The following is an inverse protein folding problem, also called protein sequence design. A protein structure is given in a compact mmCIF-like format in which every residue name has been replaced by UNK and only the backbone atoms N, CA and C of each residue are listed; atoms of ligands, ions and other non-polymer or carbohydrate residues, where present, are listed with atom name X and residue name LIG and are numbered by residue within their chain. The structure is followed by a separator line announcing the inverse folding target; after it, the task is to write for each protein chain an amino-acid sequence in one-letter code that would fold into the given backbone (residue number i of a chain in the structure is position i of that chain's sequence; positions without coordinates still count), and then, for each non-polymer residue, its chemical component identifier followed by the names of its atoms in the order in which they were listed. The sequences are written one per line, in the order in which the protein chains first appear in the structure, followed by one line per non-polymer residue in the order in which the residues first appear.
data_IF_418601775540
#
_entry.id   IF_418601775540
#
_cell.length_a   1.000
_cell.length_b   1.000
_cell.length_c   1.000
_cell.angle_alpha   90.00
_cell.angle_beta   90.00
_cell.angle_gamma   90.00
#
_symmetry.space_group_name_H-M   'P 1'
#
loop_
_entity.id
_entity.type
_entity.pdbx_description
1 polymer ?
#
# COMPACT_ATOMS: atom_id res chain seq x y z
N UNK A 1 -39.63 -23.07 31.89
CA UNK A 1 -40.06 -23.44 30.94
C UNK A 1 -39.27 -22.22 29.98
N UNK A 2 -40.26 -21.28 29.78
CA UNK A 2 -39.75 -20.30 28.49
C UNK A 2 -38.29 -19.89 28.66
N UNK A 3 -38.20 -19.34 29.80
CA UNK A 3 -36.36 -18.75 30.18
C UNK A 3 -35.65 -19.59 29.87
N UNK A 4 -36.16 -21.13 30.41
CA UNK A 4 -35.22 -21.86 30.24
C UNK A 4 -34.52 -22.11 28.46
N UNK A 5 -35.85 -22.48 27.91
CA UNK A 5 -35.54 -22.53 26.53
C UNK A 5 -35.02 -21.51 25.37
N UNK A 6 -35.40 -20.46 26.34
CA UNK A 6 -34.62 -19.23 25.56
C UNK A 6 -33.02 -19.12 25.77
N UNK A 7 -32.73 -19.28 27.03
CA UNK A 7 -31.03 -19.60 27.51
C UNK A 7 -30.61 -20.61 26.48
N UNK A 8 -31.36 -21.43 26.20
CA UNK A 8 -30.61 -22.79 25.74
C UNK A 8 -30.59 -22.49 24.32
N UNK A 9 -31.02 -21.92 23.75
CA UNK A 9 -31.33 -21.10 22.29
C UNK A 9 -30.01 -20.00 22.13
N UNK A 10 -29.48 -19.82 24.07
CA UNK A 10 -28.08 -18.32 23.32
C UNK A 10 -28.86 -17.07 23.48
N UNK A 11 -30.14 -16.99 23.70
CA UNK A 11 -30.68 -15.62 24.66
C UNK A 11 -29.65 -14.92 25.78
N UNK A 12 -29.08 -13.87 25.85
CA UNK A 12 -28.13 -13.37 26.68
C UNK A 12 -28.77 -12.22 27.74
N UNK A 13 -29.90 -11.70 27.24
CA UNK A 13 -30.89 -10.70 27.56
C UNK A 13 -30.81 -11.07 29.23
N UNK A 14 -30.84 -9.92 29.68
CA UNK A 14 -31.55 -9.97 31.19
C UNK A 14 -33.31 -10.12 31.41
N UNK A 15 -33.67 -10.95 32.03
CA UNK A 15 -35.00 -11.78 32.50
C UNK A 15 -35.58 -10.76 33.56
N UNK A 16 -36.52 -10.20 33.58
CA UNK A 16 -37.39 -9.97 35.02
C UNK A 16 -38.92 -10.54 34.32
N UNK A 17 -39.08 -11.11 35.44
CA UNK A 17 -40.92 -11.63 35.89
C UNK A 17 -41.53 -11.09 36.05
N UNK A 18 -43.25 -10.99 35.87
CA UNK A 18 -44.03 -9.79 36.34
C UNK A 18 -45.00 -10.93 36.68
N UNK A 19 -45.09 -11.15 37.12
CA UNK A 19 -46.61 -12.52 37.82
C UNK A 19 -47.63 -12.13 39.19
N UNK A 20 -48.59 -12.23 39.26
CA UNK A 20 -49.64 -12.02 39.53
C UNK A 20 -49.56 -13.01 41.29
N UNK A 21 -48.72 -13.88 40.92
CA UNK A 21 -48.40 -15.05 41.90
C UNK A 21 -47.36 -14.74 42.90
N UNK A 22 -47.59 -14.48 44.36
CA UNK A 22 -46.40 -14.28 45.37
C UNK A 22 -45.79 -15.55 46.21
N UNK A 23 -46.37 -16.61 44.95
CA UNK A 23 -45.72 -17.67 45.61
C UNK A 23 -44.22 -17.85 45.67
N UNK A 24 -43.68 -18.13 47.14
CA UNK A 24 -42.25 -18.14 47.37
C UNK A 24 -41.73 -19.18 46.21
N UNK A 25 -41.89 -19.97 46.08
CA UNK A 25 -41.47 -21.38 44.87
C UNK A 25 -41.10 -21.05 43.54
N UNK A 26 -42.10 -19.99 42.93
CA UNK A 26 -42.22 -19.73 42.07
C UNK A 26 -40.68 -18.22 41.72
N UNK A 27 -40.63 -17.64 42.43
CA UNK A 27 -39.55 -16.84 42.47
C UNK A 27 -38.36 -17.89 43.06
N UNK A 28 -37.91 -18.67 43.82
CA UNK A 28 -36.91 -19.47 43.74
C UNK A 28 -36.22 -20.34 42.38
N UNK A 29 -37.35 -20.68 41.69
CA UNK A 29 -37.48 -21.45 40.71
C UNK A 29 -36.73 -20.19 39.56
N UNK A 30 -37.23 -19.02 39.11
CA UNK A 30 -37.18 -17.83 38.76
C UNK A 30 -35.61 -17.50 39.11
N UNK A 31 -35.26 -17.32 39.89
CA UNK A 31 -33.82 -16.92 40.12
C UNK A 31 -33.01 -18.61 39.75
N UNK A 32 -33.51 -19.85 40.05
CA UNK A 32 -32.51 -21.13 39.96
C UNK A 32 -32.62 -20.91 37.88
N UNK A 33 -33.19 -20.04 37.42
CA UNK A 33 -33.11 -20.51 35.78
C UNK A 33 -32.42 -18.80 35.50
N UNK A 34 -31.70 -18.07 36.38
CA UNK A 34 -31.23 -16.83 36.59
C UNK A 34 -32.06 -15.45 35.93
N UNK A 35 -33.33 -15.70 36.53
CA UNK A 35 -34.05 -14.53 35.74
C UNK A 35 -33.49 -13.19 36.80
N UNK A 36 -33.06 -11.97 36.41
CA UNK A 36 -32.32 -11.50 37.54
C UNK A 36 -33.52 -10.51 38.48
N UNK A 37 -34.49 -10.23 38.34
CA UNK A 37 -35.55 -9.73 39.42
C UNK A 37 -37.13 -10.57 38.67
N UNK A 38 -37.85 -10.90 39.84
CA UNK A 38 -39.30 -11.50 39.95
C UNK A 38 -40.01 -10.12 41.04
N UNK A 39 -41.00 -9.79 40.33
CA UNK A 39 -41.97 -8.54 40.33
C UNK A 39 -43.11 -8.78 40.59
N UNK A 40 -44.25 -8.58 41.78
CA UNK A 40 -45.39 -9.34 41.86
C UNK A 40 -46.84 -8.20 41.51
N UNK A 41 -47.51 -8.74 41.23
CA UNK A 41 -48.43 -7.51 40.71
C UNK A 41 -49.93 -7.09 41.88
N UNK A 42 -50.18 -6.32 42.00
CA UNK A 42 -49.90 -4.78 41.78
C UNK A 42 -48.24 -4.54 41.48
N UNK A 43 -48.07 -3.79 40.26
CA UNK A 43 -46.82 -3.53 40.40
C UNK A 43 -46.43 -1.96 40.76
N UNK A 44 -45.64 -1.90 41.52
CA UNK A 44 -45.09 -0.27 41.85
C UNK A 44 -44.19 0.30 40.84
N UNK A 45 -44.49 1.41 40.18
CA UNK A 45 -44.27 2.19 39.39
C UNK A 45 -42.92 2.57 39.68
N UNK A 46 -42.80 2.69 40.55
CA UNK A 46 -41.32 3.69 41.20
C UNK A 46 -40.58 2.45 41.16
N UNK A 47 -40.86 1.53 41.73
CA UNK A 47 -40.04 0.06 42.00
C UNK A 47 -39.22 -0.34 40.66
N UNK A 48 -40.13 -0.79 39.77
CA UNK A 48 -40.16 -1.22 38.39
C UNK A 48 -39.08 0.30 37.70
N UNK A 49 -39.31 1.17 37.52
CA UNK A 49 -37.96 2.47 36.79
C UNK A 49 -36.95 2.14 37.69
N UNK A 50 -36.87 2.45 38.77
CA UNK A 50 -35.40 1.63 40.07
C UNK A 50 -34.37 0.56 39.59
N UNK A 51 -35.29 0.07 39.24
CA UNK A 51 -34.72 -2.02 38.88
C UNK A 51 -34.46 -1.56 36.96
N UNK A 52 -35.44 -1.17 36.40
CA UNK A 52 -35.00 -0.65 35.12
C UNK A 52 -33.99 0.40 34.83
N UNK A 53 -33.42 1.05 35.45
CA UNK A 53 -32.64 1.73 35.67
C UNK A 53 -31.20 1.33 36.30
N UNK A 54 -31.64 0.45 37.16
CA UNK A 54 -30.09 -0.63 37.66
C UNK A 54 -29.59 -1.33 36.25
N UNK A 55 -30.50 -2.21 35.85
CA UNK A 55 -30.25 -2.88 34.44
C UNK A 55 -29.73 -2.26 33.75
N UNK A 56 -30.58 -1.07 33.05
CA UNK A 56 -29.55 -0.43 32.07
C UNK A 56 -28.26 0.16 32.35
N UNK A 57 -28.09 0.56 34.21
CA UNK A 57 -26.65 0.67 34.52
C UNK A 57 -25.67 -0.48 34.16
N UNK A 58 -25.96 -1.41 34.72
CA UNK A 58 -25.36 -2.62 34.47
C UNK A 58 -24.63 -3.33 33.24
N UNK A 59 -25.86 -2.93 32.40
CA UNK A 59 -26.13 -3.76 31.04
C UNK A 59 -24.84 -2.65 30.68
N UNK A 60 -24.46 -1.62 30.47
CA UNK A 60 -23.94 -0.41 29.74
C UNK A 60 -22.51 -0.43 30.94
N UNK A 61 -21.93 -1.40 31.98
CA UNK A 61 -20.91 -1.81 32.87
C UNK A 61 -20.49 -3.17 31.79
N UNK A 62 -21.34 -4.11 31.60
CA UNK A 62 -21.49 -5.30 31.18
C UNK A 62 -20.71 -4.91 29.55
N UNK A 63 -21.23 -4.09 28.62
CA UNK A 63 -20.88 -3.59 27.29
C UNK A 63 -19.77 -2.97 27.21
N UNK A 64 -19.22 -1.79 28.11
CA UNK A 64 -18.16 -1.60 28.36
C UNK A 64 -16.56 -2.38 28.41
N UNK A 65 -17.45 -3.19 29.59
CA UNK A 65 -16.31 -4.16 29.88
C UNK A 65 -15.90 -5.03 28.25
N UNK A 66 -16.78 -5.95 27.89
CA UNK A 66 -16.76 -6.87 26.58
C UNK A 66 -16.21 -5.85 25.62
N UNK A 67 -16.60 -4.24 25.05
CA UNK A 67 -15.41 -3.73 24.75
C UNK A 67 -14.05 -3.39 24.60
N UNK A 68 -13.87 -3.14 26.15
CA UNK A 68 -12.61 -3.35 26.28
C UNK A 68 -11.67 -4.36 26.24
N UNK A 69 -12.33 -5.40 27.05
CA UNK A 69 -11.57 -6.53 26.18
C UNK A 69 -11.15 -7.05 25.38
N UNK A 70 -12.52 -6.56 24.30
CA UNK A 70 -11.60 -7.24 22.61
C UNK A 70 -10.49 -6.12 22.64
N UNK A 71 -10.76 -4.53 22.98
CA UNK A 71 -9.73 -4.15 22.34
C UNK A 71 -8.32 -4.58 22.88
N UNK A 72 -8.27 -4.61 24.26
CA UNK A 72 -6.98 -5.28 24.45
C UNK A 72 -6.72 -6.44 24.48
N UNK A 73 -7.79 -7.54 23.58
CA UNK A 73 -6.99 -8.65 22.70
C UNK A 73 -6.93 -8.27 21.15
N UNK A 74 -7.49 -7.30 20.57
CA UNK A 74 -7.28 -7.10 19.47
C UNK A 74 -5.28 -5.74 19.51
N UNK A 75 -5.37 -5.15 20.52
CA UNK A 75 -3.92 -4.99 20.73
C UNK A 75 -2.56 -5.63 21.20
N UNK A 76 -3.35 -6.76 21.88
CA UNK A 76 -2.44 -7.68 22.05
C UNK A 76 -1.97 -8.40 20.66
N UNK A 77 -3.01 -8.96 19.96
CA UNK A 77 -2.66 -9.48 18.55
C UNK A 77 -1.69 -8.42 17.53
N UNK A 78 -2.55 -7.48 17.80
CA UNK A 78 -1.50 -6.15 16.61
C UNK A 78 -0.33 -6.44 16.75
N UNK A 79 0.08 -6.00 18.39
CA UNK A 79 1.91 -6.45 18.34
C UNK A 79 2.16 -7.71 18.15
N UNK A 80 1.72 -8.98 18.51
CA UNK A 80 2.07 -10.39 18.37
C UNK A 80 2.56 -10.32 16.94
N UNK A 81 1.41 -9.68 15.61
CA UNK A 81 1.70 -9.95 14.64
C UNK A 81 2.72 -9.13 14.00
N UNK A 82 3.01 -7.76 15.01
CA UNK A 82 4.31 -7.15 14.36
C UNK A 82 5.16 -7.41 15.08
N UNK A 83 4.95 -8.12 16.16
CA UNK A 83 6.68 -8.87 16.40
C UNK A 83 7.12 -10.06 15.03
N UNK A 84 6.57 -10.82 15.25
CA UNK A 84 6.36 -11.79 13.88
C UNK A 84 6.94 -11.56 12.57
N UNK A 85 6.46 -10.13 12.40
CA UNK A 85 7.11 -9.69 10.64
C UNK A 85 8.86 -8.93 11.12
N UNK A 86 8.84 -8.29 12.34
CA UNK A 86 10.63 -7.79 12.77
C UNK A 86 11.00 -9.04 13.76
N UNK A 87 10.21 -9.84 14.24
CA UNK A 87 11.78 -10.76 14.92
C UNK A 87 11.21 -12.29 15.19
N UNK A 88 11.82 -12.73 14.26
CA UNK A 88 12.19 -14.16 14.00
C UNK A 88 11.48 -14.93 15.47
N UNK A 89 12.17 -14.56 16.95
CA UNK A 89 12.55 -15.56 18.04
C UNK A 89 11.26 -15.29 19.05
N UNK A 90 10.03 -14.74 18.34
CA UNK A 90 8.54 -14.65 19.31
C UNK A 90 7.69 -15.20 19.12
N UNK A 91 8.00 -16.45 18.41
CA UNK A 91 7.02 -17.34 17.98
C UNK A 91 5.99 -18.14 19.58
N UNK A 92 6.19 -18.50 20.53
CA UNK A 92 5.86 -18.55 21.58
C UNK A 92 4.98 -17.75 22.24
N UNK A 93 4.92 -16.51 21.90
CA UNK A 93 3.58 -15.42 21.78
C UNK A 93 2.53 -15.74 20.78
N UNK A 94 2.64 -16.72 19.69
CA UNK A 94 1.01 -17.18 19.36
C UNK A 94 0.16 -17.80 20.17
N UNK A 95 0.66 -19.00 20.98
CA UNK A 95 -0.22 -19.54 21.72
C UNK A 95 -0.95 -18.60 22.67
N UNK A 96 -0.79 -17.28 22.78
CA UNK A 96 -1.78 -16.27 23.79
C UNK A 96 -2.67 -15.60 22.90
N UNK A 97 -2.72 -16.46 21.60
CA UNK A 97 -3.70 -15.07 20.61
C UNK A 97 -4.12 -16.69 19.73
N UNK A 98 -5.53 -17.03 19.68
CA UNK A 98 -6.18 -17.96 18.98
C UNK A 98 -6.19 -17.74 17.17
N UNK A 99 -4.44 -17.64 16.70
CA UNK A 99 -3.95 -17.70 15.55
C UNK A 99 -4.43 -18.80 15.03
N UNK A 100 -5.31 -19.20 13.95
CA UNK A 100 -4.94 -20.17 13.07
C UNK A 100 -3.58 -20.32 12.83
N UNK A 101 -2.87 -21.66 13.14
CA UNK A 101 -1.21 -21.56 13.16
C UNK A 101 -1.32 -23.13 12.66
N UNK A 102 -2.61 -23.56 11.98
CA UNK A 102 -2.42 -25.05 11.67
C UNK A 102 -2.31 -24.96 9.98
N UNK A 103 -1.82 -24.01 9.19
CA UNK A 103 -1.80 -23.51 7.99
C UNK A 103 -0.37 -23.71 7.73
N UNK A 104 -0.06 -24.39 6.53
CA UNK A 104 1.38 -24.69 6.08
C UNK A 104 2.33 -24.49 5.53
N UNK A 105 1.23 -23.37 4.51
CA UNK A 105 2.15 -22.03 3.90
C UNK A 105 1.60 -20.82 4.47
N UNK A 106 2.29 -19.76 4.21
CA UNK A 106 2.21 -18.46 4.94
C UNK A 106 2.53 -17.53 3.60
N UNK A 107 2.13 -16.03 3.31
CA UNK A 107 2.76 -15.21 2.29
C UNK A 107 2.37 -13.95 3.13
N UNK A 108 3.27 -12.38 3.44
CA UNK A 108 3.26 -11.09 3.53
C UNK A 108 2.95 -10.54 2.05
N UNK A 109 1.85 -9.81 2.67
CA UNK A 109 1.20 -8.68 1.54
C UNK A 109 1.55 -7.25 2.26
N UNK A 110 1.97 -6.52 1.69
CA UNK A 110 2.06 -5.01 1.78
C UNK A 110 1.67 -3.95 1.29
N UNK A 111 0.63 -2.91 1.52
CA UNK A 111 -0.05 -2.25 1.02
C UNK A 111 0.02 -0.96 1.01
N UNK A 112 -0.26 0.11 0.75
CA UNK A 112 -0.45 1.78 1.18
C UNK A 112 -1.53 2.41 -0.04
N UNK A 113 -2.59 2.96 0.39
CA UNK A 113 -3.31 3.85 -0.28
C UNK A 113 -2.79 4.40 -0.86
N UNK A 114 -3.24 5.09 -2.36
CA UNK A 114 -2.92 6.37 -2.98
C UNK A 114 -3.77 7.60 -2.49
N UNK A 115 -3.20 8.31 -1.94
CA UNK A 115 -3.70 9.72 -1.29
C UNK A 115 -4.28 10.34 -2.75
N UNK A 116 -5.54 9.85 -3.73
CA UNK A 116 -5.73 10.42 -4.66
C UNK A 116 -6.62 11.85 -4.72
N UNK A 117 -6.69 12.40 -4.82
CA UNK A 117 -7.48 13.63 -5.02
C UNK A 117 -8.96 13.39 -5.57
N UNK A 118 -9.40 12.07 -5.96
CA UNK A 118 -10.47 11.90 -6.28
C UNK A 118 -11.50 10.71 -5.05
N UNK A 119 -12.43 11.09 -4.51
CA UNK A 119 -13.08 10.01 -4.04
C UNK A 119 -13.21 8.57 -4.29
N UNK A 120 -12.34 7.70 -4.62
CA UNK A 120 -12.31 6.43 -5.23
C UNK A 120 -13.05 5.37 -3.84
N UNK A 121 -13.96 4.57 -4.41
CA UNK A 121 -14.55 3.97 -3.33
C UNK A 121 -12.89 2.92 -2.56
N UNK A 122 -12.92 3.08 -1.63
CA UNK A 122 -11.53 2.70 -0.62
C UNK A 122 -11.48 1.43 -0.64
N UNK A 123 -10.28 0.76 -0.94
CA UNK A 123 -9.95 -0.17 -1.16
C UNK A 123 -9.78 -1.35 0.20
N UNK A 124 -10.39 -2.84 0.53
CA UNK A 124 -10.49 -3.37 1.10
C UNK A 124 -9.94 -4.20 0.84
N UNK A 125 -8.86 -5.27 1.28
CA UNK A 125 -8.44 -6.29 0.84
C UNK A 125 -9.22 -7.76 1.44
N UNK A 126 -10.34 -7.27 2.16
CA UNK A 126 -11.52 -8.70 2.32
C UNK A 126 -11.94 -8.68 0.68
N UNK A 127 -12.79 -7.72 0.60
CA UNK A 127 -13.45 -7.71 -0.52
C UNK A 127 -12.77 -7.39 -1.95
N UNK A 128 -11.11 -7.44 -2.33
CA UNK A 128 -10.91 -7.89 -3.07
C UNK A 128 -9.86 -9.09 -3.29
N UNK A 129 -10.04 -10.26 -2.27
CA UNK A 129 -10.42 -11.65 -1.67
C UNK A 129 -11.60 -12.53 -1.85
N UNK A 130 -12.64 -11.43 -2.17
CA UNK A 130 -13.62 -12.01 -1.77
C UNK A 130 -13.82 -12.94 -1.19
N UNK A 131 -13.81 -12.81 0.24
CA UNK A 131 -13.83 -13.87 1.15
C UNK A 131 -15.18 -12.88 2.32
N UNK A 132 -15.90 -14.14 2.68
CA UNK A 132 -16.99 -13.91 3.37
C UNK A 132 -16.24 -14.01 5.23
N UNK A 133 -17.24 -13.36 6.10
CA UNK A 133 -17.37 -13.56 7.32
C UNK A 133 -16.58 -15.12 8.10
N UNK A 134 -16.66 -16.50 7.35
CA UNK A 134 -16.53 -17.55 7.59
C UNK A 134 -14.81 -17.85 7.49
N UNK A 135 -14.33 -16.84 6.09
CA UNK A 135 -13.00 -17.08 5.84
C UNK A 135 -12.45 -16.11 6.42
N UNK A 136 -12.41 -15.59 7.21
CA UNK A 136 -11.44 -14.41 8.07
C UNK A 136 -10.30 -14.89 8.59
N UNK A 137 -10.45 -16.33 8.69
CA UNK A 137 -9.23 -17.04 9.62
C UNK A 137 -8.20 -17.30 8.69
N UNK A 138 -8.33 -16.98 7.09
CA UNK A 138 -7.28 -17.27 6.82
C UNK A 138 -6.53 -16.14 6.02
N UNK A 139 -6.74 -14.91 6.93
CA UNK A 139 -5.26 -13.74 6.89
C UNK A 139 -5.66 -13.03 7.75
N UNK A 140 -4.58 -12.33 8.38
CA UNK A 140 -4.41 -11.63 9.35
C UNK A 140 -4.00 -9.91 8.88
N UNK A 141 -4.39 -9.15 9.34
CA UNK A 141 -4.15 -7.51 9.19
C UNK A 141 -3.76 -6.88 10.22
N UNK A 142 -2.85 -5.87 9.83
CA UNK A 142 -2.43 -4.86 10.68
C UNK A 142 -1.57 -3.73 9.99
N UNK A 143 -2.03 -2.30 10.88
CA UNK A 143 -1.32 -1.03 10.58
C UNK A 143 -0.05 -1.10 11.33
N UNK A 144 0.89 -0.63 10.16
CA UNK A 144 2.03 -0.50 10.42
C UNK A 144 2.28 0.99 9.96
N UNK A 145 2.44 2.06 11.02
CA UNK A 145 2.04 3.40 10.49
C UNK A 145 1.03 3.73 9.07
N UNK A 146 2.06 3.88 8.11
CA UNK A 146 0.86 4.03 6.86
C UNK A 146 0.89 3.01 6.44
N UNK A 147 0.91 1.88 6.54
CA UNK A 147 1.39 0.89 5.67
C UNK A 147 0.31 -0.09 6.24
N UNK A 148 -0.27 -0.74 5.23
CA UNK A 148 -1.09 -2.20 6.25
C UNK A 148 -0.23 -3.67 5.56
N UNK A 149 -0.47 -3.94 6.68
CA UNK A 149 0.20 -5.52 6.60
C UNK A 149 -0.58 -6.90 6.58
N UNK A 150 -0.66 -7.41 5.70
CA UNK A 150 -1.79 -8.55 5.59
C UNK A 150 -0.47 -10.40 5.59
N UNK A 151 -0.91 -10.80 6.90
CA UNK A 151 -0.29 -12.53 6.28
C UNK A 151 -1.73 -13.33 5.99
N UNK A 152 -1.48 -13.89 4.80
CA UNK A 152 -1.93 -15.24 4.29
C UNK A 152 -1.47 -16.15 4.73
N UNK A 153 -2.40 -17.01 5.27
CA UNK A 153 -2.52 -17.97 5.91
C UNK A 153 -3.25 -19.52 4.99
N UNK A 154 -2.54 -20.63 4.47
CA UNK A 154 -3.01 -21.32 3.53
C UNK A 154 -2.30 -21.63 2.01
N UNK A 155 -2.43 -22.62 1.44
CA UNK A 155 -2.09 -22.80 0.60
C UNK A 155 -3.36 -22.18 -0.52
N UNK A 156 -4.28 -22.59 -0.60
CA UNK A 156 -5.91 -21.87 -1.16
C UNK A 156 -5.99 -20.78 -1.10
N UNK A 157 -5.54 -19.75 -0.28
CA UNK A 157 -5.95 -18.52 0.07
C UNK A 157 -4.84 -17.52 -0.87
N UNK A 158 -3.18 -18.00 -0.84
CA UNK A 158 -2.34 -17.69 -1.02
C UNK A 158 -2.43 -17.78 -2.84
N UNK A 159 -3.20 -19.05 -3.67
CA UNK A 159 -2.81 -19.50 -5.01
C UNK A 159 -4.62 -18.00 -5.15
N UNK A 160 -5.72 -18.08 -4.49
CA UNK A 160 -6.54 -17.15 -4.45
C UNK A 160 -6.17 -15.61 -5.05
N UNK A 161 -4.98 -15.11 -4.09
CA UNK A 161 -4.52 -14.48 -4.26
C UNK A 161 -3.63 -14.12 -5.09
N UNK A 162 -2.74 -14.73 -5.66
CA UNK A 162 -1.90 -15.03 -7.07
C UNK A 162 -2.68 -15.05 -8.69
N UNK A 163 -3.71 -16.10 -8.71
CA UNK A 163 -5.22 -15.61 -9.31
C UNK A 163 -5.80 -14.04 -9.58
N UNK A 164 -5.94 -13.80 -8.74
CA UNK A 164 -6.79 -12.24 -8.46
C UNK A 164 -5.48 -11.12 -9.25
N UNK A 165 -4.38 -11.69 -8.41
CA UNK A 165 -3.27 -10.36 -9.17
C UNK A 165 -2.83 -10.61 -10.40
N UNK A 166 -2.84 -12.07 -11.05
CA UNK A 166 -2.70 -12.06 -12.85
C UNK A 166 -3.78 -11.85 -13.12
N UNK A 167 -5.32 -12.25 -12.66
CA UNK A 167 -5.99 -10.90 -13.71
C UNK A 167 -6.06 -9.65 -13.29
N UNK A 168 -5.81 -9.14 -12.60
CA UNK A 168 -5.25 -7.49 -12.20
C UNK A 168 -4.62 -7.27 -13.38
N UNK A 169 -3.48 -7.81 -13.64
CA UNK A 169 -2.30 -7.58 -14.49
C UNK A 169 -2.57 -8.02 -16.42
N UNK A 170 -3.68 -8.74 -16.15
CA UNK A 170 -4.74 -9.10 -18.03
C UNK A 170 -5.45 -7.50 -17.40
N UNK A 171 -6.33 -7.22 -16.99
CA UNK A 171 -7.32 -6.03 -16.79
C UNK A 171 -6.63 -4.28 -16.95
N UNK A 172 -5.20 -4.33 -16.16
CA UNK A 172 -4.48 -3.17 -16.13
C UNK A 172 -4.07 -3.55 -17.58
N UNK A 173 -3.79 -4.06 -18.39
CA UNK A 173 -2.94 -3.97 -19.83
C UNK A 173 -4.41 -3.13 -20.65
N UNK A 174 -5.67 -4.03 -20.76
CA UNK A 174 -6.83 -3.25 -20.93
C UNK A 174 -6.93 -1.86 -20.61
N UNK A 175 -6.42 -1.30 -20.10
CA UNK A 175 -6.94 -0.02 -19.53
C UNK A 175 -8.23 0.15 -18.58
N UNK A 176 -8.76 -1.13 -18.29
CA UNK A 176 -10.06 -1.02 -17.14
C UNK A 176 -9.65 -0.32 -16.29
N UNK A 177 -10.32 0.23 -15.57
CA UNK A 177 -10.18 0.64 -14.13
C UNK A 177 -10.45 -0.90 -12.83
N UNK A 178 -9.60 -0.72 -11.87
CA UNK A 178 -9.47 -1.54 -10.95
C UNK A 178 -9.61 -1.33 -9.51
N UNK A 179 -9.99 -1.86 -8.98
CA UNK A 179 -10.03 -1.85 -7.40
C UNK A 179 -8.32 -1.52 -6.82
N UNK A 180 -7.48 -2.10 -7.21
CA UNK A 180 -6.30 -1.60 -7.09
C UNK A 180 -5.40 -0.70 -7.37
N UNK A 181 -6.21 0.32 -8.45
CA UNK A 181 -5.51 1.91 -8.96
C UNK A 181 -5.35 2.65 -7.89
N UNK A 182 -6.38 2.54 -6.90
CA UNK A 182 -6.24 3.29 -5.22
C UNK A 182 -4.88 2.64 -4.17
N UNK A 183 -4.41 1.91 -4.67
CA UNK A 183 -3.45 1.15 -3.90
C UNK A 183 -1.99 0.90 -4.49
N UNK A 184 -0.79 0.81 -3.60
CA UNK A 184 0.38 0.18 -4.48
C UNK A 184 0.16 -1.20 -3.68
N UNK A 185 0.64 -2.42 -3.63
CA UNK A 185 0.59 -3.79 -3.23
C UNK A 185 1.65 -4.41 -3.71
N UNK A 186 2.77 -4.74 -2.44
CA UNK A 186 3.65 -5.83 -2.89
C UNK A 186 3.68 -6.90 -2.21
N UNK A 187 3.92 -7.90 -2.34
CA UNK A 187 4.10 -9.31 -1.89
C UNK A 187 5.20 -10.20 -1.96
N UNK A 188 5.88 -10.81 -0.72
CA UNK A 188 7.28 -11.54 -0.63
C UNK A 188 6.87 -12.65 -0.86
N UNK A 189 7.70 -13.51 -0.23
CA UNK A 189 7.62 -15.06 -1.16
C UNK A 189 6.67 -15.90 0.35
N UNK A 190 6.66 -16.94 -0.73
CA UNK A 190 5.69 -18.19 0.11
C UNK A 190 6.81 -18.77 1.48
N UNK A 191 6.72 -18.78 2.46
CA UNK A 191 6.86 -19.57 3.50
C UNK A 191 6.62 -20.49 4.13
N UNK A 192 7.00 -21.87 4.35
CA UNK A 192 6.45 -23.10 5.31
C UNK A 192 5.90 -23.14 6.70
N UNK A 193 6.57 -21.71 6.93
CA UNK A 193 6.50 -21.95 8.87
C UNK A 193 6.70 -20.53 9.30
N UNK A 194 5.73 -20.02 10.47
CA UNK A 194 6.14 -19.20 11.04
C UNK A 194 6.96 -18.38 11.46
N UNK A 195 8.13 -19.32 11.67
CA UNK A 195 9.44 -18.66 11.80
C UNK A 195 9.75 -17.94 10.46
N UNK A 196 9.73 -18.24 9.71
CA UNK A 196 9.51 -17.07 8.04
C UNK A 196 9.21 -16.41 7.87
N UNK A 197 8.45 -16.30 8.67
CA UNK A 197 7.35 -14.80 7.98
C UNK A 197 8.37 -13.57 7.90
N UNK A 198 9.22 -13.69 8.65
CA UNK A 198 10.10 -12.29 8.57
C UNK A 198 10.95 -12.30 7.59
N UNK A 199 11.55 -13.63 6.70
CA UNK A 199 11.24 -13.64 5.27
C UNK A 199 10.90 -12.87 3.90
N UNK A 200 9.47 -13.31 3.82
CA UNK A 200 8.27 -12.69 3.10
C UNK A 200 7.84 -11.37 3.58
N UNK A 201 8.38 -10.75 4.82
CA UNK A 201 7.62 -8.99 4.84
C UNK A 201 9.10 -8.82 4.58
N UNK A 202 10.41 -9.62 4.90
CA UNK A 202 11.47 -8.13 4.29
C UNK A 202 11.33 -7.98 2.73
N UNK A 203 10.74 -9.30 2.17
CA UNK A 203 11.04 -8.85 0.64
C UNK A 203 9.76 -8.10 0.25
N UNK A 204 8.56 -8.16 0.89
CA UNK A 204 7.87 -7.58 0.61
C UNK A 204 8.37 -5.93 0.79
N UNK A 205 8.83 -5.63 2.10
CA UNK A 205 9.09 -4.53 2.10
C UNK A 205 10.55 -3.61 1.26
N UNK A 206 11.30 -4.69 1.15
CA UNK A 206 11.96 -4.16 0.11
C UNK A 206 11.24 -3.91 -1.39
N UNK A 207 10.26 -4.28 -1.73
CA UNK A 207 9.51 -4.32 -2.97
C UNK A 207 8.80 -2.48 -2.79
N UNK A 208 8.51 -2.08 -1.74
CA UNK A 208 7.59 -1.27 -1.31
C UNK A 208 8.41 0.00 -1.45
N UNK A 209 9.57 -0.04 -0.90
CA UNK A 209 10.90 0.84 -0.56
C UNK A 209 10.77 1.20 -2.20
N UNK A 210 11.09 0.47 -2.92
CA UNK A 210 11.33 0.09 -4.60
C UNK A 210 10.26 0.81 -5.40
N UNK A 211 8.99 1.06 -4.63
CA UNK A 211 8.01 1.91 -5.38
C UNK A 211 7.93 3.24 -6.37
N UNK A 212 9.50 3.86 -6.57
CA UNK A 212 9.75 5.16 -7.05
C UNK A 212 9.90 4.37 -8.36
N UNK A 213 10.58 3.18 -8.39
CA UNK A 213 11.08 2.72 -9.55
C UNK A 213 10.30 1.72 -10.68
N UNK A 214 8.88 1.28 -9.96
CA UNK A 214 8.19 0.85 -10.88
C UNK A 214 7.56 1.47 -12.03
N UNK A 215 7.02 0.93 -13.25
CA UNK A 215 7.02 0.72 -14.37
C UNK A 215 5.05 1.37 -14.18
N UNK A 216 4.86 2.62 -15.13
CA UNK A 216 3.26 3.42 -15.17
C UNK A 216 1.96 2.11 -15.11
N UNK A 217 1.24 2.33 -14.41
CA UNK A 217 0.54 1.49 -14.10
C UNK A 217 0.83 0.13 -13.16
N UNK A 218 1.91 -0.05 -12.92
CA UNK A 218 2.33 -1.29 -12.27
C UNK A 218 2.06 -1.18 -10.73
N UNK A 219 0.50 -1.39 -10.09
CA UNK A 219 0.46 -1.31 -9.03
C UNK A 219 0.01 -2.78 -8.01
N UNK A 220 1.00 -3.72 -8.61
CA UNK A 220 1.44 -4.82 -7.94
C UNK A 220 2.68 -4.83 -7.84
N UNK A 221 3.36 -5.35 -7.17
CA UNK A 221 4.66 -6.05 -7.44
C UNK A 221 5.43 -7.32 -6.21
N UNK A 222 5.38 -8.31 -7.09
CA UNK A 222 5.96 -9.77 -6.10
C UNK A 222 7.02 -9.90 -5.81
N UNK A 223 7.66 -10.55 -5.35
CA UNK A 223 8.88 -11.05 -5.48
C UNK A 223 9.75 -11.77 -6.79
N UNK A 224 8.98 -12.28 -7.66
CA UNK A 224 9.08 -12.73 -8.80
C UNK A 224 9.54 -11.42 -9.84
N UNK A 225 9.31 -10.65 -9.27
CA UNK A 225 9.43 -9.15 -10.22
C UNK A 225 10.94 -8.67 -9.67
N UNK A 226 11.48 -9.04 -8.20
CA UNK A 226 12.48 -8.19 -7.47
C UNK A 226 13.73 -8.28 -8.84
N UNK A 227 14.59 -6.98 -9.18
CA UNK A 227 15.80 -6.95 -10.01
C UNK A 227 16.41 -7.87 -9.40
N UNK A 228 17.62 -8.66 -10.09
CA UNK A 228 18.72 -8.95 -9.66
C UNK A 228 19.48 -7.85 -9.27
N UNK A 229 20.34 -8.11 -8.36
CA UNK A 229 21.54 -7.80 -8.08
C UNK A 229 22.61 -7.68 -8.42
N UNK A 230 22.98 -7.00 -9.08
CA UNK A 230 24.74 -6.86 -9.86
C UNK A 230 25.22 -6.93 -8.99
N UNK A 231 26.57 -8.27 -9.51
CA UNK A 231 27.45 -8.09 -8.18
C UNK A 231 28.37 -6.93 -8.22
N UNK A 232 28.46 -5.91 -8.77
CA UNK A 232 29.27 -4.78 -9.35
C UNK A 232 28.87 -3.37 -9.36
N UNK A 233 27.39 -3.08 -9.06
CA UNK A 233 26.63 -2.32 -9.86
C UNK A 233 27.34 -1.06 -9.63
N UNK A 234 27.26 -0.06 -11.07
CA UNK A 234 28.19 1.06 -11.33
C UNK A 234 27.77 2.36 -10.89
N UNK A 235 28.73 3.26 -10.27
CA UNK A 235 28.03 3.79 -9.06
C UNK A 235 27.59 5.11 -9.81
N UNK A 236 26.50 6.15 -9.27
CA UNK A 236 26.17 6.75 -9.58
C UNK A 236 27.32 8.27 -9.14
N UNK A 237 28.41 8.19 -9.84
CA UNK A 237 29.05 9.21 -9.66
C UNK A 237 29.57 10.02 -10.52
N UNK A 238 30.13 10.86 -10.85
CA UNK A 238 30.88 11.39 -11.48
C UNK A 238 31.20 11.33 -12.86
N UNK A 239 31.10 10.09 -12.60
CA UNK A 239 31.72 9.14 -14.35
C UNK A 239 30.61 8.73 -15.09
N UNK A 240 29.51 8.21 -14.55
CA UNK A 240 27.96 7.56 -14.92
C UNK A 240 27.61 8.75 -15.45
N UNK A 241 27.83 10.48 -15.14
CA UNK A 241 27.09 11.43 -14.90
C UNK A 241 27.53 12.13 -16.35
N UNK A 242 28.63 11.84 -16.50
CA UNK A 242 29.53 12.33 -17.65
C UNK A 242 29.07 11.32 -19.06
N UNK A 243 29.12 10.30 -19.01
CA UNK A 243 28.83 8.87 -20.36
C UNK A 243 27.49 9.77 -20.44
N UNK A 244 26.60 9.50 -19.50
CA UNK A 244 25.58 9.99 -20.32
C UNK A 244 25.27 11.59 -20.83
N UNK A 245 25.16 12.45 -19.81
CA UNK A 245 25.50 13.84 -20.69
C UNK A 245 26.18 13.67 -21.70
N UNK A 246 27.50 13.33 -22.28
CA UNK A 246 27.88 12.77 -23.42
C UNK A 246 26.81 12.41 -24.41
N UNK A 247 26.79 11.30 -24.25
CA UNK A 247 25.64 10.60 -24.84
C UNK A 247 24.70 11.68 -25.16
N UNK A 248 23.44 12.27 -24.16
CA UNK A 248 22.29 13.06 -24.78
C UNK A 248 22.79 13.93 -25.36
N UNK A 249 24.10 14.71 -25.51
CA UNK A 249 24.42 16.34 -25.69
C UNK A 249 24.48 15.37 -27.47
N UNK A 250 25.22 14.78 -27.62
CA UNK A 250 25.89 13.74 -29.01
C UNK A 250 24.98 13.49 -29.86
N UNK A 251 23.37 13.09 -29.03
CA UNK A 251 22.40 12.79 -29.86
C UNK A 251 21.39 13.74 -29.78
N UNK A 252 21.23 14.92 -29.11
CA UNK A 252 20.59 16.24 -29.52
C UNK A 252 21.15 16.74 -30.42
N UNK A 253 22.55 16.76 -30.40
CA UNK A 253 23.36 17.86 -31.73
C UNK A 253 23.01 16.80 -33.15
N UNK A 254 22.81 16.05 -33.12
CA UNK A 254 22.53 14.77 -34.32
C UNK A 254 21.25 14.62 -35.08
N UNK A 255 20.46 15.39 -33.91
CA UNK A 255 18.82 15.13 -34.08
C UNK A 255 18.32 13.69 -33.91
N UNK A 256 19.19 13.02 -33.51
CA UNK A 256 18.86 11.50 -33.32
C UNK A 256 17.74 11.02 -32.38
N UNK A 257 16.66 11.02 -32.62
CA UNK A 257 15.33 10.62 -31.39
C UNK A 257 15.44 9.39 -31.08
N UNK A 258 15.50 8.49 -32.03
CA UNK A 258 15.69 6.83 -31.99
C UNK A 258 16.96 6.46 -30.48
N UNK A 259 18.06 6.72 -30.98
CA UNK A 259 19.26 6.70 -30.15
C UNK A 259 18.89 7.58 -28.85
N UNK A 260 18.71 8.69 -28.88
CA UNK A 260 18.29 9.34 -27.20
C UNK A 260 16.83 8.44 -26.84
N UNK A 261 15.93 8.46 -27.26
CA UNK A 261 15.24 7.03 -26.64
C UNK A 261 15.68 6.13 -25.90
N UNK A 262 16.49 5.40 -26.76
CA UNK A 262 17.09 4.56 -26.45
C UNK A 262 17.99 4.71 -25.47
N UNK A 263 18.83 5.69 -25.45
CA UNK A 263 19.52 5.66 -24.16
C UNK A 263 19.13 6.47 -22.98
N UNK A 264 17.62 6.84 -23.10
CA UNK A 264 16.80 7.02 -21.90
C UNK A 264 16.38 5.85 -21.06
N UNK A 265 15.84 4.83 -22.15
CA UNK A 265 15.44 3.55 -21.73
C UNK A 265 16.45 2.85 -20.77
N UNK A 266 17.50 2.74 -21.96
CA UNK A 266 18.84 2.84 -20.66
C UNK A 266 19.15 2.76 -19.40
N UNK A 267 19.04 4.06 -19.59
CA UNK A 267 19.35 4.85 -17.60
C UNK A 267 18.43 4.23 -16.99
N UNK A 268 17.14 4.41 -17.72
CA UNK A 268 16.12 3.76 -16.46
C UNK A 268 16.02 2.24 -16.25
N UNK A 269 16.28 1.62 -16.71
CA UNK A 269 16.56 0.45 -16.73
C UNK A 269 18.06 0.19 -15.60
N UNK A 270 18.76 0.81 -16.18
CA UNK A 270 20.25 1.01 -15.25
C UNK A 270 19.77 1.15 -13.32
N UNK A 271 18.85 2.47 -13.46
CA UNK A 271 18.28 2.78 -12.11
C UNK A 271 17.39 1.91 -11.50
N UNK A 272 17.28 0.89 -12.19
CA UNK A 272 16.13 -0.26 -11.55
C UNK A 272 17.37 -1.20 -10.27
N UNK A 273 17.93 -1.02 -10.69
CA UNK A 273 19.68 -1.68 -9.97
C UNK A 273 19.12 -1.88 -8.49
N UNK A 274 18.49 -3.12 -7.63
CA UNK A 274 18.52 -3.13 -6.38
C UNK A 274 19.46 -2.23 -4.85
N UNK A 275 20.58 -2.17 -5.56
CA UNK A 275 21.82 -1.50 -4.62
C UNK A 275 21.32 0.66 -5.04
N UNK A 276 20.89 0.71 -5.32
CA UNK A 276 20.55 2.14 -5.58
C UNK A 276 19.11 2.49 -5.10
N UNK A 277 19.17 3.32 -4.02
CA UNK A 277 17.77 4.14 -3.34
C UNK A 277 17.40 5.44 -4.32
N UNK A 278 16.38 5.55 -3.84
CA UNK A 278 15.42 7.06 -3.93
C UNK A 278 16.50 8.27 -4.12
N UNK A 279 17.02 8.62 -3.10
CA UNK A 279 17.40 9.74 -2.66
C UNK A 279 18.29 9.95 -3.68
N UNK A 280 19.67 9.11 -3.46
CA UNK A 280 20.99 9.32 -4.41
C UNK A 280 20.34 8.86 -5.83
N UNK A 281 19.30 8.40 -6.32
CA UNK A 281 18.61 8.86 -8.28
C UNK A 281 18.07 10.18 -8.27
N UNK A 282 17.63 10.22 -7.27
CA UNK A 282 17.11 11.82 -7.21
C UNK A 282 17.65 13.03 -7.78
N UNK A 283 18.65 12.77 -6.77
CA UNK A 283 19.86 13.29 -6.75
C UNK A 283 21.11 13.69 -8.48
N UNK A 284 21.04 11.97 -8.14
CA UNK A 284 21.88 12.24 -9.81
C UNK A 284 21.12 12.75 -10.81
N UNK A 285 19.89 12.19 -10.92
CA UNK A 285 18.88 13.06 -12.57
C UNK A 285 18.93 14.16 -11.91
N UNK A 286 18.71 14.96 -11.22
CA UNK A 286 18.79 16.58 -11.29
C UNK A 286 19.79 17.26 -11.52
N UNK A 287 21.37 16.54 -11.49
CA UNK A 287 22.60 16.68 -12.18
C UNK A 287 22.70 16.76 -12.78
N UNK A 288 22.16 15.38 -13.50
CA UNK A 288 22.29 14.89 -15.27
C UNK A 288 21.46 16.34 -15.70
N UNK A 289 20.36 16.29 -15.78
CA UNK A 289 19.33 17.30 -16.25
C UNK A 289 20.16 18.93 -16.16
N UNK A 290 20.56 19.09 -15.43
CA UNK A 290 21.22 20.54 -14.95
C UNK A 290 22.57 20.96 -15.72
N UNK A 291 23.18 19.66 -15.89
CA UNK A 291 24.20 19.58 -16.42
C UNK A 291 24.04 19.53 -17.86
N UNK A 292 23.38 19.17 -18.62
CA UNK A 292 22.99 18.75 -20.08
C UNK A 292 22.45 19.94 -20.34
N UNK A 293 21.53 20.60 -19.04
CA UNK A 293 21.18 22.51 -19.85
C UNK A 293 22.09 23.35 -20.24
N UNK A 294 22.85 23.14 -19.14
CA UNK A 294 24.23 24.07 -18.93
C UNK A 294 25.15 24.00 -20.47
N UNK A 295 25.45 22.67 -20.82
CA UNK A 295 26.23 22.34 -22.17
C UNK A 295 25.12 23.15 -23.19
N UNK A 296 24.09 22.70 -23.03
CA UNK A 296 23.09 22.92 -24.68
C UNK A 296 23.38 24.72 -24.19
N UNK A 297 23.21 25.48 -23.65
CA UNK A 297 23.40 27.02 -23.24
C UNK A 297 24.20 27.44 -23.45
N UNK A 298 25.41 26.65 -23.50
CA UNK A 298 27.11 27.51 -23.51
C UNK A 298 26.81 26.93 -25.74
N UNK A 299 26.36 25.66 -25.98
CA UNK A 299 26.27 25.27 -27.08
C UNK A 299 25.44 26.17 -27.98
N UNK A 300 24.46 26.97 -27.55
CA UNK A 300 23.24 27.26 -28.69
C UNK A 300 23.03 28.80 -28.18
N UNK A 301 24.01 29.43 -27.82
CA UNK A 301 24.06 30.68 -26.42
C UNK A 301 22.86 32.03 -27.54
N UNK A 302 22.60 31.73 -28.99
CA UNK A 302 22.20 32.33 -29.87
C UNK A 302 20.69 32.10 -29.93
N UNK A 303 20.41 30.61 -29.46
CA UNK A 303 19.14 30.11 -29.38
C UNK A 303 17.97 30.53 -28.25
N UNK A 304 16.47 31.19 -28.52
CA UNK A 304 15.85 30.94 -27.51
C UNK A 304 15.25 29.90 -26.73
N UNK A 305 15.85 28.94 -26.19
CA UNK A 305 14.82 27.54 -25.47
C UNK A 305 14.49 27.88 -24.09
N UNK A 306 13.10 27.79 -23.70
CA UNK A 306 12.31 28.31 -22.81
C UNK A 306 12.61 27.31 -21.56
N UNK A 307 13.67 27.14 -21.21
CA UNK A 307 14.02 26.37 -20.18
C UNK A 307 13.36 26.50 -18.88
N UNK A 308 13.10 25.48 -18.15
CA UNK A 308 12.41 25.88 -16.59
C UNK A 308 13.75 26.45 -15.55
N UNK A 309 13.43 27.05 -14.74
CA UNK A 309 14.60 27.78 -13.98
C UNK A 309 15.34 26.23 -13.23
N UNK A 310 16.61 26.72 -12.57
CA UNK A 310 17.19 25.48 -11.72
C UNK A 310 16.09 24.56 -11.02
N UNK A 311 15.59 25.63 -9.55
CA UNK A 311 15.21 26.03 -8.58
C UNK A 311 13.79 24.95 -9.03
N UNK A 312 13.17 25.47 -9.44
CA UNK A 312 12.12 24.52 -10.64
C UNK A 312 12.66 22.65 -10.94
N UNK A 313 13.27 23.24 -11.54
CA UNK A 313 13.62 22.04 -11.90
C UNK A 313 14.32 20.45 -10.96
N UNK A 314 14.90 21.48 -9.88
CA UNK A 314 15.35 20.67 -8.52
C UNK A 314 14.00 20.27 -7.50
N UNK A 315 12.53 21.31 -7.60
CA UNK A 315 11.33 20.55 -7.21
C UNK A 315 10.84 19.92 -7.27
N UNK A 316 11.14 19.92 -8.91
CA UNK A 316 9.87 19.08 -9.95
C UNK A 316 10.64 17.28 -9.72
N UNK A 317 11.76 17.12 -9.87
CA UNK A 317 12.18 16.15 -9.59
C UNK A 317 11.91 15.97 -8.28
N UNK A 318 12.51 16.06 -7.49
CA UNK A 318 12.48 15.88 -5.87
C UNK A 318 10.86 15.49 -5.59
N UNK A 319 9.67 16.43 -6.22
CA UNK A 319 8.56 16.01 -5.72
C UNK A 319 7.94 14.94 -6.79
N UNK A 320 8.30 14.17 -7.44
CA UNK A 320 8.47 12.85 -7.90
C UNK A 320 8.08 11.64 -7.55
N UNK A 321 7.07 10.99 -7.78
CA UNK A 321 6.78 9.72 -6.84
C UNK A 321 7.08 8.35 -7.96
N UNK A 322 7.70 8.54 -9.25
CA UNK A 322 8.10 7.61 -10.11
C UNK A 322 9.49 7.87 -10.90
N UNK A 323 9.99 7.25 -11.19
CA UNK A 323 11.34 7.00 -11.88
C UNK A 323 10.57 7.76 -13.29
N UNK A 324 9.99 6.91 -14.19
CA UNK A 324 9.42 7.41 -15.16
C UNK A 324 8.40 8.32 -15.77
N UNK A 325 8.25 9.26 -14.76
CA UNK A 325 8.04 10.41 -14.89
C UNK A 325 8.57 11.66 -14.71
N UNK A 326 10.28 10.88 -14.32
CA UNK A 326 11.53 12.05 -14.54
C UNK A 326 12.00 11.51 -15.96
N UNK A 327 11.83 10.62 -16.61
CA UNK A 327 12.40 9.54 -17.86
C UNK A 327 11.11 10.49 -18.71
N UNK A 328 10.31 10.70 -18.69
CA UNK A 328 9.07 11.44 -19.54
C UNK A 328 9.63 12.92 -19.35
N UNK A 329 9.75 13.58 -18.44
CA UNK A 329 10.03 14.69 -18.35
C UNK A 329 11.66 15.30 -19.26
N UNK A 330 12.67 14.38 -19.03
CA UNK A 330 13.46 14.35 -19.93
C UNK A 330 13.67 14.41 -21.02
N UNK A 331 12.40 13.46 -21.61
CA UNK A 331 11.98 13.31 -22.95
C UNK A 331 11.28 14.27 -24.03
N UNK A 332 10.27 14.93 -22.96
CA UNK A 332 9.44 16.34 -23.19
C UNK A 332 10.71 17.09 -23.58
N UNK A 333 11.99 17.50 -22.44
CA UNK A 333 12.86 18.27 -22.69
C UNK A 333 13.51 18.31 -23.30
N UNK A 334 13.99 17.40 -23.99
CA UNK A 334 14.77 17.34 -25.00
C UNK A 334 14.37 17.39 -26.37
N UNK A 335 13.01 17.10 -26.72
CA UNK A 335 12.33 17.07 -27.73
C UNK A 335 12.20 18.69 -28.14
N UNK A 336 12.19 19.30 -27.20
CA UNK A 336 11.86 20.66 -26.87
C UNK A 336 12.75 21.72 -27.31
N UNK A 337 14.01 20.76 -26.64
CA UNK A 337 15.64 21.48 -27.32
C UNK A 337 15.87 21.36 -28.58
N UNK A 338 15.65 19.68 -29.47
CA UNK A 338 15.74 19.59 -30.84
C UNK A 338 14.80 20.25 -31.79
N UNK A 339 13.79 20.46 -31.14
CA UNK A 339 12.19 21.73 -32.15
C UNK A 339 13.55 23.34 -31.79
N UNK A 340 13.65 23.51 -30.96
CA UNK A 340 13.79 25.03 -30.84
C UNK A 340 15.60 25.45 -31.86
N UNK A 341 16.02 23.98 -31.63
CA UNK A 341 17.56 24.30 -32.16
C UNK A 341 17.44 24.05 -34.23
N UNK A 342 16.70 22.98 -34.32
CA UNK A 342 16.03 22.81 -36.16
C UNK A 342 15.50 24.21 -36.28
N UNK A 343 14.90 24.34 -35.93
CA UNK A 343 13.83 25.77 -36.13
C UNK A 343 14.73 27.19 -36.27
N UNK A 344 15.79 27.11 -35.50
CA UNK A 344 17.04 27.90 -35.76
C UNK A 344 18.06 28.16 -37.00
N UNK A 345 18.52 26.78 -37.20
CA UNK A 345 19.17 26.15 -38.26
C UNK A 345 18.15 26.27 -39.74
N UNK A 346 16.93 26.24 -39.53
CA UNK A 346 16.12 26.52 -41.00
C UNK A 346 16.22 28.03 -41.33
N UNK A 347 16.18 28.83 -40.14
CA UNK A 347 15.89 30.77 -40.25
C UNK A 347 17.34 31.00 -40.38
N UNK A 348 18.35 30.59 -39.70
CA UNK A 348 19.64 30.43 -40.32
C UNK A 348 20.26 30.60 -41.73
N UNK A 349 19.80 29.60 -42.22
CA UNK A 349 19.51 29.00 -43.66
C UNK A 349 19.09 29.51 -44.13
N UNK A 350 17.83 30.44 -44.49
CA UNK A 350 16.70 30.99 -44.68
C UNK A 350 17.56 32.74 -45.20
N UNK A 351 18.00 32.79 -43.77
CA UNK A 351 18.77 34.05 -43.77
C UNK A 351 19.65 34.76 -44.60
N UNK A 352 20.79 33.22 -44.68
CA UNK A 352 22.11 33.46 -45.70
C UNK A 352 22.19 33.31 -47.05
N UNK A 353 21.18 32.72 -47.32
CA UNK A 353 20.38 32.08 -48.70
C UNK A 353 19.72 33.63 -48.99
N UNK A 354 18.90 34.62 -48.63
CA UNK A 354 18.49 35.67 -48.79
C UNK A 354 19.43 36.81 -48.74
N UNK A 355 20.22 36.50 -48.17
CA UNK A 355 21.47 37.28 -48.31
C UNK A 355 22.62 37.48 -49.37
N UNK A 356 22.10 36.23 -50.06
CA UNK A 356 23.57 35.54 -50.94
C UNK A 356 22.38 35.77 -52.22
N UNK A 357 21.06 36.31 -52.24
CA UNK A 357 20.39 36.44 -53.65
C UNK A 357 20.14 38.33 -53.36
N UNK A 358 19.99 39.01 -52.48
CA UNK A 358 20.73 40.14 -52.09
C UNK A 358 21.41 41.34 -52.67
#
# INVERSE_FOLDING_TARGET
ELVARAKERGFAGKVIILSGYSDFKYAQEAIRLGVKFYLTKPIDEKELEQLLLKLKHEIGEESKKRAAATNYYQRARETILRDLFLNPNNIALLDLVDMNTTAVQYQVVLYEKYVSQQEHMGFSFEKFLRVNNQERHFFEGITLDQVQAVLLKGESVIQRFQDLVEQYWEQSQNSMPTALDSVFMTYGRTVSSLAEIHLSYEDASLLLSRKFFSEQKQHVVGVEQMPQADVFPTPLDGALLDHYCGSFLQYLQSFNRNMLAEKLHQLESQLYNIHYDKKETLYFLTDLYLQVKSQILRLYNNVSIPFPSNSWVMDYIQSRRYLYEIIQFFSEQFELIMSCIGNYSKDSVLDDILHYIA
#
